data_IF_803968586417
#
_entry.id   IF_803968586417
#
_cell.length_a   1.000
_cell.length_b   1.000
_cell.length_c   1.000
_cell.angle_alpha   90.00
_cell.angle_beta   90.00
_cell.angle_gamma   90.00
#
_symmetry.space_group_name_H-M   'P 1'
#
loop_
_entity.id
_entity.type
_entity.pdbx_description
1 polymer ?
#
# COMPACT_ATOMS: atom_id res chain seq x y z
N UNK A 1 -16.61 -10.92 -10.71
CA UNK A 1 -17.68 -11.68 -10.65
C UNK A 1 -17.82 -12.78 -9.67
N UNK A 2 -18.77 -13.58 -9.98
CA UNK A 2 -19.36 -14.54 -9.44
C UNK A 2 -19.88 -15.54 -9.94
N UNK A 3 -19.69 -16.70 -9.68
CA UNK A 3 -20.45 -18.26 -9.83
C UNK A 3 -19.43 -18.72 -11.16
N UNK A 4 -19.57 -18.46 -12.81
CA UNK A 4 -18.85 -19.30 -13.48
C UNK A 4 -18.14 -18.19 -14.08
N UNK A 5 -18.17 -16.66 -13.46
CA UNK A 5 -17.26 -15.51 -13.76
C UNK A 5 -16.73 -15.08 -13.05
N UNK A 6 -15.92 -15.69 -11.90
CA UNK A 6 -15.28 -15.53 -10.70
C UNK A 6 -13.70 -15.96 -11.37
N UNK A 7 -13.09 -14.47 -11.35
CA UNK A 7 -11.49 -14.26 -11.25
C UNK A 7 -11.31 -14.48 -10.21
N UNK A 8 -10.18 -15.51 -10.26
CA UNK A 8 -9.03 -15.55 -8.87
C UNK A 8 -8.23 -15.01 -9.14
N UNK A 9 -8.43 -13.34 -8.83
CA UNK A 9 -6.77 -12.83 -9.19
C UNK A 9 -5.46 -13.28 -7.80
N UNK A 10 -5.45 -13.78 -6.94
CA UNK A 10 -4.76 -14.52 -5.89
C UNK A 10 -5.30 -15.68 -5.92
N UNK A 11 -4.31 -16.60 -6.22
CA UNK A 11 -4.64 -18.29 -5.83
C UNK A 11 -4.06 -19.14 -4.99
N UNK A 12 -3.94 -19.27 -3.84
CA UNK A 12 -3.31 -19.90 -3.20
C UNK A 12 -1.86 -19.38 -3.19
N UNK A 13 -1.92 -17.94 -2.73
CA UNK A 13 -0.44 -17.37 -3.15
C UNK A 13 -0.02 -17.49 -1.43
N UNK A 14 1.07 -18.00 -0.90
CA UNK A 14 2.31 -18.02 0.08
C UNK A 14 3.71 -17.12 0.05
N UNK A 15 3.63 -15.87 0.43
CA UNK A 15 4.73 -14.98 0.13
C UNK A 15 5.35 -14.55 1.25
N UNK A 16 6.42 -14.11 1.64
CA UNK A 16 7.20 -13.29 2.28
C UNK A 16 7.94 -12.15 2.11
N UNK A 17 7.91 -11.36 2.58
CA UNK A 17 8.92 -10.01 2.04
C UNK A 17 9.93 -9.43 3.05
N UNK A 18 11.14 -9.50 2.80
CA UNK A 18 11.52 -9.43 4.29
C UNK A 18 12.16 -8.24 4.56
N UNK A 19 11.86 -7.57 5.71
CA UNK A 19 12.45 -6.23 5.79
C UNK A 19 13.35 -5.61 5.52
N UNK A 20 13.78 -4.44 4.59
CA UNK A 20 14.94 -3.83 4.40
C UNK A 20 15.36 -4.18 3.23
N UNK A 21 14.57 -5.06 2.40
CA UNK A 21 15.11 -5.92 1.15
C UNK A 21 14.52 -4.54 0.06
N UNK A 22 14.68 -4.72 -1.18
CA UNK A 22 14.25 -4.07 -2.25
C UNK A 22 14.13 -5.99 -3.03
N UNK A 23 12.77 -5.65 -3.28
CA UNK A 23 12.24 -6.86 -3.89
C UNK A 23 10.82 -6.63 -5.01
N UNK A 24 11.58 -6.96 -5.96
CA UNK A 24 10.28 -6.51 -7.01
C UNK A 24 9.69 -8.16 -7.42
N UNK A 25 8.54 -7.64 -7.95
CA UNK A 25 7.46 -8.45 -8.20
C UNK A 25 7.38 -8.89 -9.38
N UNK A 26 7.33 -9.54 -10.67
CA UNK A 26 7.32 -9.72 -11.61
C UNK A 26 6.22 -10.76 -12.60
N UNK A 27 5.59 -10.45 -14.11
CA UNK A 27 4.63 -11.57 -14.54
C UNK A 27 4.02 -10.62 -15.20
N UNK A 28 3.53 -11.54 -15.97
CA UNK A 28 2.79 -10.84 -17.30
C UNK A 28 1.21 -10.04 -17.01
N UNK A 29 0.55 -8.85 -17.69
CA UNK A 29 -0.27 -8.59 -16.99
C UNK A 29 -1.71 -9.00 -16.96
N UNK A 30 -2.45 -8.74 -16.04
CA UNK A 30 -3.56 -9.41 -15.51
C UNK A 30 -3.47 -11.00 -14.42
N UNK A 31 -1.66 -11.00 -14.56
CA UNK A 31 -1.60 -11.89 -13.40
C UNK A 31 -1.82 -11.67 -11.68
N UNK A 32 -2.28 -10.94 -11.48
CA UNK A 32 -2.32 -10.43 -10.19
C UNK A 32 -1.69 -9.75 -9.10
N UNK A 33 -0.52 -9.13 -9.77
CA UNK A 33 0.90 -8.61 -8.76
C UNK A 33 -0.44 -7.60 -8.76
N UNK A 34 -0.97 -6.35 -9.26
CA UNK A 34 -1.53 -5.12 -8.29
C UNK A 34 -2.39 -5.69 -7.73
N UNK A 35 -3.14 -6.62 -7.15
CA UNK A 35 -3.79 -6.50 -6.21
C UNK A 35 -3.13 -7.72 -5.27
N UNK A 36 -1.99 -8.39 -5.23
CA UNK A 36 -0.91 -8.98 -4.08
C UNK A 36 -0.18 -7.36 -3.81
N UNK A 37 0.06 -6.83 -4.24
CA UNK A 37 0.68 -5.45 -3.93
C UNK A 37 -0.31 -4.69 -2.62
N UNK A 38 -1.76 -4.72 -3.69
CA UNK A 38 -2.75 -3.75 -2.71
C UNK A 38 -3.23 -4.41 -1.62
N UNK A 39 -3.01 -5.55 -1.48
CA UNK A 39 -3.89 -6.61 -0.63
C UNK A 39 -2.67 -6.26 0.73
N UNK A 40 -1.05 -6.69 0.29
CA UNK A 40 -0.25 -6.77 1.25
C UNK A 40 0.09 -4.80 1.69
N UNK A 41 -0.44 -4.16 1.53
CA UNK A 41 -0.58 -2.41 1.52
C UNK A 41 -1.87 -2.60 2.51
N UNK A 42 -2.96 -2.91 2.52
CA UNK A 42 -4.20 -2.55 2.98
C UNK A 42 -5.09 -1.95 2.46
N UNK A 43 -4.95 -1.86 1.23
CA UNK A 43 -5.39 -1.02 -0.07
C UNK A 43 -6.98 -1.88 -0.36
N UNK A 44 -6.64 -3.22 -0.34
CA UNK A 44 -7.77 -4.35 -0.62
C UNK A 44 -7.92 -5.13 0.20
N UNK A 45 -9.11 -6.10 0.36
CA UNK A 45 -9.06 -6.89 1.44
C UNK A 45 -9.26 -8.51 0.69
N UNK A 46 -8.59 -9.23 1.32
CA UNK A 46 -8.50 -10.80 0.87
C UNK A 46 -9.98 -11.47 0.82
N UNK A 47 -10.21 -12.24 -0.02
CA UNK A 47 -11.41 -12.85 0.46
C UNK A 47 -11.02 -14.00 0.90
N UNK A 48 -10.07 -14.82 1.08
CA UNK A 48 -9.37 -15.88 1.91
C UNK A 48 -8.01 -15.85 2.61
N UNK A 49 -8.07 -16.58 3.72
CA UNK A 49 -6.40 -16.21 4.12
C UNK A 49 -5.65 -15.08 4.66
N UNK A 50 -4.77 -14.76 5.33
CA UNK A 50 -4.47 -13.60 6.10
C UNK A 50 -3.45 -13.12 5.69
N UNK A 51 -3.17 -11.71 6.21
CA UNK A 51 -2.32 -10.90 5.52
C UNK A 51 -1.83 -10.04 6.70
N UNK A 52 -0.31 -10.25 6.83
CA UNK A 52 0.32 -10.03 7.84
C UNK A 52 1.42 -8.24 7.63
N UNK A 53 1.39 -7.31 8.10
CA UNK A 53 2.60 -5.89 7.83
C UNK A 53 3.47 -5.92 9.32
N UNK A 54 4.19 -6.45 9.54
CA UNK A 54 5.00 -7.18 10.84
C UNK A 54 4.27 -7.82 11.41
N UNK A 55 3.98 -7.64 12.79
CA UNK A 55 3.66 -8.31 13.57
C UNK A 55 1.91 -8.12 13.62
N UNK A 56 1.69 -6.98 13.03
CA UNK A 56 0.20 -6.86 12.39
C UNK A 56 -0.37 -7.60 11.56
N UNK A 57 -1.41 -8.64 12.28
CA UNK A 57 -2.23 -9.32 11.24
C UNK A 57 -3.26 -8.04 10.82
N UNK A 58 -3.78 -7.49 9.54
CA UNK A 58 -4.19 -6.32 8.82
C UNK A 58 -5.99 -7.15 7.80
N UNK A 59 -5.56 -8.00 8.15
CA UNK A 59 -6.98 -8.93 7.27
C UNK A 59 -8.25 -8.57 8.79
N UNK A 60 -9.45 -8.05 7.87
CA UNK A 60 -10.69 -8.18 8.81
C UNK A 60 -10.87 -7.17 9.60
N UNK A 61 -9.37 -6.12 9.54
CA UNK A 61 -9.40 -4.62 10.34
C UNK A 61 -9.84 -3.49 10.06
N UNK A 62 -10.62 -2.94 11.08
CA UNK A 62 -11.84 -1.71 10.96
C UNK A 62 -11.33 -0.83 9.69
N UNK A 63 -12.09 -0.23 9.30
CA UNK A 63 -11.26 0.97 8.59
C UNK A 63 -10.45 2.21 9.09
N UNK A 64 -10.62 2.40 10.47
CA UNK A 64 -10.17 3.42 11.24
C UNK A 64 -8.76 2.78 11.64
N UNK A 65 -8.54 1.61 11.44
CA UNK A 65 -7.61 0.79 12.02
C UNK A 65 -6.22 0.77 10.87
N UNK A 66 -6.88 0.70 9.69
CA UNK A 66 -6.47 0.54 8.33
C UNK A 66 -5.62 1.91 7.87
N UNK A 67 -7.10 2.83 8.18
CA UNK A 67 -6.02 4.43 7.69
C UNK A 67 -5.30 4.63 8.40
N UNK A 68 -4.85 4.51 10.07
CA UNK A 68 -3.69 4.64 10.67
C UNK A 68 -2.47 3.84 10.18
N UNK A 69 -2.58 2.66 9.84
CA UNK A 69 -1.63 1.73 9.61
C UNK A 69 -0.84 1.89 8.05
N UNK A 70 -1.77 2.45 6.96
CA UNK A 70 -2.09 3.03 5.76
C UNK A 70 -0.36 4.43 6.15
N UNK A 71 -1.19 5.27 6.83
CA UNK A 71 -0.59 6.34 7.06
C UNK A 71 0.70 6.33 7.56
N UNK A 72 0.61 5.80 8.37
CA UNK A 72 2.23 5.30 9.87
C UNK A 72 3.02 4.55 9.08
N UNK A 73 3.00 3.55 7.77
CA UNK A 73 3.17 2.33 7.92
C UNK A 73 4.12 2.33 5.99
N UNK A 74 2.97 2.58 5.34
CA UNK A 74 2.38 2.46 4.57
C UNK A 74 2.56 3.58 2.99
N UNK A 75 4.14 3.49 2.14
CA UNK A 75 3.79 4.36 1.44
C UNK A 75 4.10 3.78 -0.44
N UNK A 76 3.14 4.54 -0.99
CA UNK A 76 2.89 3.66 -2.27
C UNK A 76 2.82 4.99 -3.88
N UNK A 77 3.31 4.41 -4.15
CA UNK A 77 3.75 5.22 -5.71
C UNK A 77 3.26 4.65 -6.86
N UNK A 78 2.28 5.14 -7.58
CA UNK A 78 2.17 4.96 -8.55
C UNK A 78 2.30 4.77 -10.13
N UNK A 79 1.87 4.19 -11.06
CA UNK A 79 2.90 4.47 -12.53
C UNK A 79 2.21 5.77 -12.93
N UNK A 80 1.03 5.97 -12.44
CA UNK A 80 0.65 7.39 -12.95
C UNK A 80 1.02 8.19 -12.10
N UNK A 81 1.69 9.23 -12.24
CA UNK A 81 2.07 10.83 -10.88
C UNK A 81 0.71 11.42 -10.44
N UNK A 82 0.39 10.40 -9.24
CA UNK A 82 -1.25 10.93 -8.82
C UNK A 82 -0.65 12.18 -7.64
N UNK A 83 0.05 13.05 -8.56
CA UNK A 83 0.27 14.59 -7.94
C UNK A 83 -1.06 15.23 -7.98
N UNK A 84 -1.21 16.74 -6.63
CA UNK A 84 -2.80 17.40 -6.56
C UNK A 84 -2.11 18.34 -7.38
N UNK A 85 -2.54 18.80 -8.79
CA UNK A 85 -1.84 19.84 -9.81
C UNK A 85 -2.40 21.28 -8.87
N UNK A 86 -3.00 21.02 -7.89
CA UNK A 86 -2.78 22.69 -7.48
C UNK A 86 -1.82 22.62 -6.33
N UNK A 87 -0.70 21.82 -5.89
CA UNK A 87 -0.13 21.94 -5.17
C UNK A 87 1.56 22.13 -5.82
N UNK A 88 2.41 22.24 -5.33
CA UNK A 88 3.63 22.40 -5.68
C UNK A 88 4.51 20.89 -5.01
N UNK A 89 5.82 21.07 -5.41
CA UNK A 89 6.18 19.43 -5.08
C UNK A 89 5.81 19.27 -4.06
N UNK A 90 7.08 20.25 -2.97
CA UNK A 90 6.97 20.51 -1.51
C UNK A 90 5.90 19.73 -0.58
N UNK A 91 4.53 20.91 -1.19
CA UNK A 91 3.19 20.80 -0.63
C UNK A 91 3.17 18.96 -1.00
N UNK A 92 2.96 18.58 -2.24
CA UNK A 92 2.54 16.94 -2.39
C UNK A 92 3.58 15.94 -1.24
N UNK A 93 5.00 16.64 -0.94
CA UNK A 93 5.55 15.23 -0.16
C UNK A 93 5.15 15.83 1.14
N UNK A 94 4.97 16.50 1.75
CA UNK A 94 4.95 17.33 3.13
C UNK A 94 3.00 17.01 3.28
N UNK A 95 1.97 16.75 2.42
CA UNK A 95 0.85 16.67 2.55
C UNK A 95 -0.06 15.63 3.66
N UNK A 96 0.78 14.29 3.52
CA UNK A 96 0.47 13.07 4.21
C UNK A 96 0.79 13.71 5.68
N UNK A 97 2.14 14.49 5.98
CA UNK A 97 2.12 14.20 7.25
C UNK A 97 1.43 15.60 8.08
N UNK A 98 0.68 16.62 7.01
CA UNK A 98 -0.30 17.23 7.20
C UNK A 98 -1.76 17.01 7.35
N UNK A 99 -1.66 15.76 6.62
CA UNK A 99 -3.18 15.21 6.87
C UNK A 99 -3.25 14.21 8.69
N UNK A 100 -1.85 13.70 8.77
CA UNK A 100 -1.50 12.90 10.18
C UNK A 100 -1.31 14.27 11.37
N UNK A 101 -1.36 15.33 10.80
CA UNK A 101 -0.89 16.57 12.11
C UNK A 101 0.26 16.54 13.13
N UNK A 102 1.53 15.81 11.68
CA UNK A 102 2.55 16.16 12.26
C UNK A 102 3.33 17.51 12.05
N UNK A 103 4.08 17.12 12.24
CA UNK A 103 5.48 17.96 11.75
C UNK A 103 6.57 17.62 10.45
N UNK A 104 6.95 17.65 9.43
CA UNK A 104 7.70 17.63 8.75
C UNK A 104 9.08 17.86 9.35
N UNK A 105 10.50 16.88 9.17
CA UNK A 105 11.25 16.94 9.82
C UNK A 105 11.88 17.32 8.83
N UNK A 106 12.67 18.50 9.29
CA UNK A 106 13.45 19.60 8.25
C UNK A 106 14.81 19.41 7.73
N UNK A 107 15.63 18.70 8.62
CA UNK A 107 17.07 17.88 8.03
C UNK A 107 16.75 17.06 6.78
N UNK A 108 15.65 16.03 7.15
CA UNK A 108 15.22 15.28 6.20
C UNK A 108 14.86 16.15 5.27
N UNK A 109 13.85 16.93 5.50
CA UNK A 109 13.57 17.96 4.23
C UNK A 109 14.06 18.76 3.03
N UNK A 110 15.62 19.03 4.05
CA UNK A 110 16.45 19.55 2.71
C UNK A 110 17.70 19.01 2.23
N UNK A 111 17.16 17.55 2.68
CA UNK A 111 17.81 16.71 1.64
C UNK A 111 17.22 16.20 0.26
N UNK A 112 16.37 16.37 0.45
CA UNK A 112 15.01 15.62 -0.50
C UNK A 112 15.01 16.77 -1.92
#
# INVERSE_FOLDING_TARGET
GSGETRVRALDGVDVDIAKGRFTAIMGPSGSGKSTLMHCLAGLDTVSEGSVHLGEDEITGLKDKRLTRLRRDRVGFIFQAFNLIPTLNALENITLPMDIAGRRPDRDWLDQV
#
